data_IF_645300529639
#
_entry.id   IF_645300529639
#
_cell.length_a   1.000
_cell.length_b   1.000
_cell.length_c   1.000
_cell.angle_alpha   90.00
_cell.angle_beta   90.00
_cell.angle_gamma   90.00
#
_symmetry.space_group_name_H-M   'P 1'
#
loop_
_entity.id
_entity.type
_entity.pdbx_description
1 polymer ?
#
# COMPACT_ATOMS: atom_id res chain seq x y z
N UNK A 1 -5.09 -13.41 -0.22
CA UNK A 1 -6.16 -12.61 0.70
C UNK A 1 -5.94 -11.00 0.63
N UNK A 2 -7.31 -10.56 0.30
CA UNK A 2 -7.58 -9.14 -0.42
C UNK A 2 -8.17 -8.12 1.02
N UNK A 3 -7.61 -7.07 0.89
CA UNK A 3 -7.81 -6.29 2.08
C UNK A 3 -8.12 -4.74 2.04
N UNK A 4 -9.19 -4.01 2.56
CA UNK A 4 -9.51 -3.19 2.41
C UNK A 4 -8.76 -2.30 3.07
N UNK A 5 -8.47 -0.97 2.57
CA UNK A 5 -7.67 0.21 3.66
C UNK A 5 -7.95 1.34 2.60
N UNK A 6 -7.02 2.36 3.66
CA UNK A 6 -7.08 4.08 3.32
C UNK A 6 -5.62 4.21 3.52
N UNK A 7 -4.85 4.75 2.16
CA UNK A 7 -3.81 4.99 2.69
C UNK A 7 -3.69 6.67 3.42
N UNK A 8 -2.77 6.66 4.42
CA UNK A 8 -2.77 7.70 5.43
C UNK A 8 -1.60 9.03 5.06
N UNK A 9 -0.64 8.29 4.56
CA UNK A 9 0.57 8.34 3.94
C UNK A 9 1.69 7.96 3.01
N UNK A 10 2.48 8.62 2.13
CA UNK A 10 2.92 7.67 0.97
C UNK A 10 4.33 8.25 0.75
N UNK A 11 5.24 7.45 1.30
CA UNK A 11 6.95 7.95 0.43
C UNK A 11 7.15 7.43 -0.33
N UNK A 12 8.19 7.88 -1.17
CA UNK A 12 8.75 6.93 -2.44
C UNK A 12 10.13 6.63 -1.98
N UNK A 13 11.11 5.53 -2.48
CA UNK A 13 11.95 5.62 -2.10
C UNK A 13 12.92 4.73 -3.03
N UNK A 14 14.24 5.32 -3.33
CA UNK A 14 15.34 4.07 -4.19
C UNK A 14 15.84 3.14 -3.56
N UNK A 15 15.72 1.74 -4.18
CA UNK A 15 16.45 0.90 -3.48
C UNK A 15 17.30 0.08 -4.39
N UNK A 16 18.55 0.13 -4.77
CA UNK A 16 19.38 -0.42 -6.09
C UNK A 16 18.97 0.20 -7.39
N UNK A 17 18.42 0.90 -7.62
CA UNK A 17 17.96 1.78 -8.91
C UNK A 17 16.58 1.09 -9.55
N UNK A 18 15.73 0.80 -7.90
CA UNK A 18 14.71 0.45 -8.51
C UNK A 18 13.76 1.37 -7.92
N UNK A 19 12.44 2.00 -7.57
CA UNK A 19 11.69 2.64 -7.43
C UNK A 19 10.21 1.59 -6.44
N UNK A 20 10.61 2.31 -4.72
CA UNK A 20 9.61 1.54 -4.54
C UNK A 20 8.85 2.46 -3.73
N UNK A 21 7.58 2.09 -2.89
CA UNK A 21 6.75 2.61 -2.15
C UNK A 21 6.91 2.21 -0.75
N UNK A 22 6.87 3.09 0.65
CA UNK A 22 6.65 3.26 1.94
C UNK A 22 5.00 4.04 2.36
N UNK A 23 3.89 2.92 2.33
CA UNK A 23 2.38 3.29 2.51
C UNK A 23 2.58 3.01 3.91
N UNK A 24 1.88 4.14 4.63
CA UNK A 24 1.17 4.03 5.75
C UNK A 24 -0.50 4.12 5.81
N UNK A 25 -0.96 2.92 6.22
CA UNK A 25 -1.92 2.87 5.92
C UNK A 25 -3.04 2.15 7.34
N UNK A 26 -4.50 2.64 7.04
CA UNK A 26 -5.43 1.95 7.68
C UNK A 26 -5.82 1.35 7.33
N UNK A 27 -6.19 -0.03 7.80
CA UNK A 27 -6.95 -1.23 7.55
C UNK A 27 -8.58 -1.21 7.10
N UNK A 28 -9.60 -1.31 7.01
CA UNK A 28 -10.95 -1.15 7.40
C UNK A 28 -11.07 -2.16 8.56
N UNK A 29 -10.58 -3.21 8.79
CA UNK A 29 -10.74 -3.70 9.99
C UNK A 29 -10.73 -3.09 11.21
N UNK A 30 -9.25 -2.41 10.93
CA UNK A 30 -8.81 -1.73 12.12
C UNK A 30 -8.87 -0.61 12.01
N UNK A 31 -9.70 0.54 11.84
CA UNK A 31 -9.22 1.93 11.17
C UNK A 31 -8.57 3.05 12.06
N UNK A 32 -8.62 2.42 13.18
CA UNK A 32 -7.66 3.28 14.06
C UNK A 32 -6.09 3.14 14.23
N UNK A 33 -5.41 1.81 13.85
CA UNK A 33 -4.36 1.51 13.69
C UNK A 33 -3.49 1.63 12.31
N UNK A 34 -2.29 2.49 12.32
CA UNK A 34 -1.62 2.45 10.98
C UNK A 34 -0.82 1.01 10.82
N UNK A 35 -0.71 1.12 9.80
CA UNK A 35 0.66 0.16 9.42
C UNK A 35 1.20 0.24 8.27
N UNK A 36 2.54 -0.32 8.81
CA UNK A 36 2.96 -0.35 6.94
C UNK A 36 3.38 -0.69 6.00
N UNK A 37 3.17 -0.86 5.21
CA UNK A 37 3.64 -1.59 3.57
C UNK A 37 4.29 -1.29 2.60
N UNK A 38 5.11 -2.09 2.22
CA UNK A 38 6.14 -1.74 1.76
C UNK A 38 6.38 -2.01 0.13
N UNK A 39 6.42 -2.32 -1.15
CA UNK A 39 5.72 -2.35 -2.52
C UNK A 39 6.62 -1.49 -3.50
N UNK A 40 7.39 -2.68 -4.25
CA UNK A 40 7.83 -1.76 -5.40
C UNK A 40 6.51 -1.63 -6.41
N UNK A 41 7.34 -0.11 -6.96
CA UNK A 41 6.20 0.28 -8.23
C UNK A 41 5.41 -0.52 -9.17
N UNK A 42 6.40 -1.08 -9.33
CA UNK A 42 5.60 -2.38 -10.59
C UNK A 42 4.51 -2.99 -10.15
N UNK A 43 4.28 -3.39 -8.66
CA UNK A 43 2.88 -3.50 -7.99
C UNK A 43 1.69 -2.86 -7.40
N UNK A 44 2.18 -1.34 -7.42
CA UNK A 44 1.19 -0.38 -6.95
C UNK A 44 0.88 0.13 -8.72
N UNK A 45 -0.73 0.30 -8.37
CA UNK A 45 -1.07 1.57 -9.30
C UNK A 45 -0.03 2.90 -9.52
N UNK A 46 -0.23 3.90 -10.61
CA UNK A 46 0.53 5.13 -10.78
C UNK A 46 -0.45 5.99 -9.54
N UNK A 47 1.09 7.09 -9.27
CA UNK A 47 1.07 7.93 -8.42
C UNK A 47 -0.37 7.78 -7.05
N UNK A 48 0.28 7.15 -6.24
CA UNK A 48 -0.47 6.49 -5.04
C UNK A 48 0.06 7.77 -4.31
N UNK A 49 -1.50 8.49 -3.25
CA UNK A 49 -1.95 9.84 -2.75
C UNK A 49 -2.69 9.13 -1.53
N UNK A 50 -2.06 10.36 -0.47
CA UNK A 50 -3.03 10.24 0.86
C UNK A 50 -4.63 10.26 0.30
N UNK A 51 -5.28 9.76 0.83
CA UNK A 51 -6.67 9.48 1.39
C UNK A 51 -7.39 8.09 0.14
N UNK A 52 -6.11 7.83 -0.46
CA UNK A 52 -7.15 7.33 -1.50
C UNK A 52 -7.27 5.53 -1.37
N UNK A 53 -8.73 5.21 -1.38
CA UNK A 53 -9.11 3.55 -0.95
C UNK A 53 -8.34 2.79 -2.10
N UNK A 54 -7.88 1.79 -1.17
CA UNK A 54 -7.10 0.62 -1.61
C UNK A 54 -7.61 -0.59 -1.45
N UNK A 55 -7.13 -2.08 -2.24
CA UNK A 55 -7.44 -2.97 -2.16
C UNK A 55 -5.79 -3.63 -1.59
N UNK A 56 -5.50 -4.19 -1.08
CA UNK A 56 -4.40 -4.75 -0.70
C UNK A 56 -4.11 -6.08 -0.91
N UNK A 57 -3.51 -6.90 -1.90
CA UNK A 57 -3.11 -8.31 -1.55
C UNK A 57 -2.14 -8.63 -1.19
N UNK A 58 -2.37 -9.91 -0.23
CA UNK A 58 -1.35 -10.45 0.48
C UNK A 58 -1.98 -11.99 0.91
N UNK A 59 -0.20 -12.47 0.51
CA UNK A 59 0.22 -13.92 0.97
C UNK A 59 0.85 -14.52 1.74
N UNK A 60 0.59 -14.95 2.99
CA UNK A 60 1.27 -14.82 4.05
C UNK A 60 2.07 -13.77 4.99
N UNK A 61 1.63 -12.32 4.97
CA UNK A 61 2.03 -11.16 5.84
C UNK A 61 2.72 -10.63 4.86
N UNK A 62 2.93 -11.35 3.11
CA UNK A 62 3.64 -10.64 2.47
C UNK A 62 2.60 -9.69 1.53
N UNK A 63 2.52 -8.76 1.19
CA UNK A 63 1.98 -7.77 0.32
C UNK A 63 2.49 -7.96 -1.20
N UNK A 64 1.71 -8.40 -1.86
CA UNK A 64 2.10 -8.57 -3.33
C UNK A 64 1.60 -7.88 -4.09
N UNK A 65 0.62 -6.92 -3.65
CA UNK A 65 -0.05 -5.86 -4.68
C UNK A 65 -1.02 -5.25 -4.31
N UNK A 66 -1.10 -3.81 -4.76
CA UNK A 66 -1.90 -2.79 -3.81
C UNK A 66 -2.34 -2.39 -5.59
N UNK A 67 -3.81 -2.46 -5.32
CA UNK A 67 -4.72 -1.85 -6.37
C UNK A 67 -5.76 -0.87 -5.69
N UNK A 68 -5.77 0.33 -6.82
CA UNK A 68 -6.35 1.49 -6.10
C UNK A 68 -8.48 0.23 -6.04
N UNK A 69 -9.24 0.80 -5.06
CA UNK A 69 -10.41 0.87 -5.11
C UNK A 69 -11.36 1.31 -5.86
N UNK A 70 -12.24 0.87 -6.87
CA UNK A 70 -12.71 1.64 -7.91
C UNK A 70 -14.42 1.60 -7.35
#
# INVERSE_FOLDING_TARGET
MTREAIIREVHQYDLHGVAYYRLLVSFSAEPNSVQEVRISHDSIYDEPADGDQILVEAIINVVTEVRRKV
#
